data_IF_095857074285
#
_entry.id   IF_095857074285
#
_cell.length_a   1.000
_cell.length_b   1.000
_cell.length_c   1.000
_cell.angle_alpha   90.00
_cell.angle_beta   90.00
_cell.angle_gamma   90.00
#
_symmetry.space_group_name_H-M   'P 1'
#
loop_
_entity.id
_entity.type
_entity.pdbx_description
1 polymer ?
#
# COMPACT_ATOMS: atom_id res chain seq x y z
N UNK A 1 -22.41 -0.69 -21.35
CA UNK A 1 -22.28 0.26 -20.77
C UNK A 1 -21.29 1.00 -21.22
N UNK A 2 -21.20 1.99 -21.99
CA UNK A 2 -20.47 3.11 -22.69
C UNK A 2 -19.26 3.91 -21.41
N UNK A 3 -18.39 3.59 -21.03
CA UNK A 3 -17.86 4.47 -20.17
C UNK A 3 -17.28 5.83 -21.43
N UNK A 4 -17.75 6.78 -21.34
CA UNK A 4 -17.74 8.35 -21.67
C UNK A 4 -16.15 8.18 -21.16
N UNK A 5 -15.10 7.89 -22.23
CA UNK A 5 -13.52 8.35 -22.41
C UNK A 5 -13.43 9.88 -21.99
N UNK A 6 -13.00 10.43 -20.71
CA UNK A 6 -12.75 11.56 -20.39
C UNK A 6 -11.30 11.90 -21.13
N UNK A 7 -11.56 13.44 -21.82
CA UNK A 7 -10.50 13.98 -22.92
C UNK A 7 -9.25 14.18 -21.72
N UNK A 8 -8.58 13.64 -20.92
CA UNK A 8 -7.38 13.55 -20.32
C UNK A 8 -6.90 12.24 -20.12
N UNK A 9 -7.30 11.37 -21.12
CA UNK A 9 -6.28 10.02 -21.54
C UNK A 9 -5.70 10.17 -22.54
N UNK A 10 -4.42 9.88 -22.38
CA UNK A 10 -3.35 9.58 -23.96
C UNK A 10 -3.17 8.17 -23.78
N UNK A 11 -3.64 7.71 -25.56
CA UNK A 11 -3.71 6.69 -26.04
C UNK A 11 -1.46 6.34 -26.08
N UNK A 12 -1.20 5.55 -25.52
CA UNK A 12 -0.12 5.16 -25.86
C UNK A 12 0.02 3.61 -26.24
N UNK A 13 0.77 3.19 -27.51
CA UNK A 13 0.72 2.13 -27.69
C UNK A 13 1.94 1.01 -27.14
N UNK A 14 1.82 0.10 -26.93
CA UNK A 14 3.24 -0.94 -26.10
C UNK A 14 2.69 -2.41 -26.38
N UNK A 15 3.60 -2.66 -27.31
CA UNK A 15 3.30 -4.69 -27.92
C UNK A 15 2.04 -4.43 -28.30
N UNK A 16 1.69 -3.83 -28.93
CA UNK A 16 0.38 -3.95 -29.92
C UNK A 16 -1.17 -3.78 -29.54
N UNK A 17 -0.74 -3.25 -27.77
CA UNK A 17 -1.83 -3.13 -27.33
C UNK A 17 -2.30 -1.83 -26.98
N UNK A 18 -3.71 -1.30 -26.97
CA UNK A 18 -3.95 0.40 -27.14
C UNK A 18 -4.07 0.25 -25.41
N UNK A 19 -3.60 1.25 -24.24
CA UNK A 19 -3.49 1.82 -23.37
C UNK A 19 -3.77 2.92 -22.95
N UNK A 20 -5.19 3.36 -22.20
CA UNK A 20 -5.19 4.05 -22.28
C UNK A 20 -4.18 4.79 -20.88
N UNK A 21 -3.09 6.01 -21.05
CA UNK A 21 -2.81 6.29 -19.67
C UNK A 21 -3.56 7.31 -18.95
N UNK A 22 -4.34 7.40 -17.61
CA UNK A 22 -4.21 8.40 -16.93
C UNK A 22 -3.24 9.35 -16.64
N UNK A 23 -4.27 10.39 -17.07
CA UNK A 23 -2.51 11.51 -16.46
C UNK A 23 -2.60 11.66 -14.72
N UNK A 24 -1.38 11.65 -13.91
CA UNK A 24 -1.47 11.99 -12.77
C UNK A 24 -2.32 12.70 -11.98
N UNK A 25 -2.53 13.81 -12.48
CA UNK A 25 -3.40 14.36 -11.69
C UNK A 25 -4.34 14.17 -11.62
N UNK A 26 -5.62 12.79 -12.32
CA UNK A 26 -6.47 11.78 -11.83
C UNK A 26 -6.26 10.87 -11.03
N UNK A 27 -5.24 10.64 -10.56
CA UNK A 27 -4.90 9.56 -10.08
C UNK A 27 -4.50 9.82 -8.52
N UNK A 28 -3.77 11.35 -8.23
CA UNK A 28 -3.39 11.90 -6.85
C UNK A 28 -4.81 12.38 -6.38
N UNK A 29 -4.56 11.89 -4.89
CA UNK A 29 -5.43 11.91 -4.17
C UNK A 29 -5.01 12.79 -3.04
N UNK A 30 -5.18 14.07 -2.23
CA UNK A 30 -4.67 14.47 -1.07
C UNK A 30 -5.67 14.23 0.17
N UNK A 31 -5.47 13.20 1.12
CA UNK A 31 -6.14 12.59 1.80
C UNK A 31 -6.22 13.40 3.35
N UNK A 32 -4.85 13.94 3.41
CA UNK A 32 -4.89 14.76 4.67
C UNK A 32 -4.00 16.02 4.40
N UNK A 33 -3.55 17.08 5.72
CA UNK A 33 -2.55 17.81 5.32
C UNK A 33 -0.74 16.98 5.04
N UNK A 34 -0.98 16.06 5.58
CA UNK A 34 0.22 15.33 5.73
C UNK A 34 0.13 13.86 4.90
N UNK A 35 -0.75 13.55 3.96
CA UNK A 35 -1.15 12.23 3.48
C UNK A 35 -1.54 12.61 2.06
N UNK A 36 -0.79 11.56 1.24
CA UNK A 36 -1.14 11.95 -0.07
C UNK A 36 -1.11 10.18 -0.67
N UNK A 37 -2.77 9.86 -1.68
CA UNK A 37 -2.56 8.92 -2.44
C UNK A 37 -2.33 8.87 -3.92
N UNK A 38 -1.51 7.91 -4.26
CA UNK A 38 -1.40 8.17 -5.71
C UNK A 38 -1.48 6.14 -6.21
N UNK A 39 -2.47 6.30 -7.12
CA UNK A 39 -3.08 4.83 -7.31
C UNK A 39 -2.27 4.99 -8.68
N UNK A 40 -1.72 3.77 -8.38
CA UNK A 40 -0.68 2.86 -10.43
C UNK A 40 -2.03 2.53 -11.00
N UNK A 41 -1.20 2.61 -12.44
CA UNK A 41 -1.80 2.23 -13.79
C UNK A 41 -2.07 1.08 -13.62
N UNK A 42 -2.10 0.22 -12.95
CA UNK A 42 -2.58 -1.48 -13.05
C UNK A 42 -3.65 -1.85 -12.63
N UNK A 43 -4.68 -1.40 -12.62
CA UNK A 43 -6.22 -2.10 -12.21
C UNK A 43 -6.18 -3.00 -13.11
N UNK A 44 -7.60 -3.85 -12.29
CA UNK A 44 -7.64 -5.13 -12.81
C UNK A 44 -8.55 -6.17 -11.40
N UNK A 45 -8.86 -7.23 -11.87
CA UNK A 45 -9.83 -7.77 -11.18
C UNK A 45 -9.26 -8.40 -9.82
N UNK A 46 -7.66 -8.20 -9.34
CA UNK A 46 -7.30 -8.25 -8.16
C UNK A 46 -7.46 -6.89 -7.39
N UNK A 47 -6.26 -5.67 -7.88
CA UNK A 47 -6.34 -4.28 -8.03
C UNK A 47 -7.45 -3.86 -8.14
N UNK A 48 -8.41 -3.82 -8.45
CA UNK A 48 -9.66 -2.69 -9.00
C UNK A 48 -9.41 -1.73 -9.75
N UNK A 49 -9.10 0.10 -8.71
CA UNK A 49 -8.70 0.57 -9.68
C UNK A 49 -7.02 0.71 -10.01
N UNK A 50 -6.46 -0.17 -9.03
CA UNK A 50 -4.98 -0.10 -8.81
C UNK A 50 -4.62 -0.08 -7.63
N UNK A 51 -2.85 0.07 -7.29
CA UNK A 51 -2.57 0.02 -6.13
C UNK A 51 -2.39 1.10 -5.89
N UNK A 52 -2.82 1.51 -4.31
CA UNK A 52 -2.64 2.83 -3.37
C UNK A 52 -1.41 2.63 -3.33
N UNK A 53 -0.55 3.85 -3.36
CA UNK A 53 0.95 4.27 -3.03
C UNK A 53 0.34 5.68 -2.38
N UNK A 54 1.30 5.41 -0.70
CA UNK A 54 1.17 6.52 -0.22
C UNK A 54 2.30 7.29 0.36
N UNK A 55 2.17 8.80 0.42
CA UNK A 55 3.36 9.40 0.78
C UNK A 55 2.70 10.68 2.02
N UNK A 56 3.63 9.72 3.11
CA UNK A 56 3.13 9.95 4.26
C UNK A 56 4.22 11.17 4.77
N UNK A 57 4.05 12.45 5.88
CA UNK A 57 5.12 13.10 5.95
C UNK A 57 4.80 14.49 5.43
N UNK A 58 5.08 15.85 5.52
CA UNK A 58 5.45 16.90 5.17
C UNK A 58 7.08 17.43 4.48
N UNK A 59 7.71 17.68 5.34
CA UNK A 59 9.39 17.98 5.29
C UNK A 59 10.36 16.88 4.69
N UNK A 60 9.86 15.44 5.49
CA UNK A 60 10.87 14.43 5.13
C UNK A 60 9.28 13.74 4.63
N UNK A 61 9.43 12.79 3.69
CA UNK A 61 7.68 11.53 3.40
C UNK A 61 8.41 10.30 3.31
N UNK A 62 7.82 9.40 4.13
CA UNK A 62 7.68 8.21 3.87
C UNK A 62 7.15 7.75 2.80
N UNK A 63 7.19 6.63 1.70
CA UNK A 63 6.51 6.27 1.00
C UNK A 63 6.14 4.50 1.50
N UNK A 64 4.62 4.71 1.56
CA UNK A 64 3.96 3.15 1.97
C UNK A 64 3.69 2.29 0.16
N UNK A 65 3.79 1.47 0.25
CA UNK A 65 3.37 0.58 -0.62
C UNK A 65 3.71 1.08 -2.26
N UNK A 66 5.41 1.51 -2.74
CA UNK A 66 5.72 2.00 -3.81
C UNK A 66 5.04 0.83 -5.17
N UNK A 67 4.19 0.38 -5.01
CA UNK A 67 3.31 -0.48 -6.01
C UNK A 67 4.19 -1.43 -6.84
N UNK A 68 4.22 -1.59 -8.54
CA UNK A 68 4.21 -2.34 -8.93
C UNK A 68 6.08 -1.42 -9.79
N UNK A 69 6.81 -2.14 -10.51
CA UNK A 69 7.53 -1.38 -10.81
C UNK A 69 7.26 -1.51 -12.30
N UNK A 70 6.21 0.27 -12.56
CA UNK A 70 5.49 0.79 -13.38
C UNK A 70 7.14 1.80 -13.62
N UNK A 71 7.26 1.78 -14.46
CA UNK A 71 8.02 3.42 -14.92
C UNK A 71 7.31 5.00 -14.71
N UNK A 72 6.09 4.87 -15.10
CA UNK A 72 5.44 6.64 -15.36
C UNK A 72 4.76 6.20 -13.71
N UNK A 73 4.56 5.39 -12.99
CA UNK A 73 4.39 5.24 -11.16
C UNK A 73 5.47 5.80 -10.67
N UNK A 74 6.70 5.11 -10.60
CA UNK A 74 7.91 5.21 -10.23
C UNK A 74 8.08 6.76 -10.63
N UNK A 75 8.54 7.29 -11.47
CA UNK A 75 8.12 9.15 -12.19
C UNK A 75 7.15 9.48 -11.61
N UNK A 76 5.82 9.51 -11.14
CA UNK A 76 5.25 10.27 -10.35
C UNK A 76 5.33 10.37 -9.44
N UNK A 77 5.53 9.00 -8.24
CA UNK A 77 6.15 9.42 -6.95
C UNK A 77 7.12 9.79 -6.99
N UNK A 78 8.45 9.99 -7.21
CA UNK A 78 9.58 11.22 -7.51
C UNK A 78 8.93 12.73 -7.58
N UNK A 79 8.08 13.11 -8.30
CA UNK A 79 7.93 14.39 -8.68
C UNK A 79 6.96 14.61 -7.85
N UNK A 80 6.12 14.34 -7.20
CA UNK A 80 5.16 14.17 -5.92
C UNK A 80 6.11 14.43 -5.10
N UNK A 81 6.85 13.56 -4.56
CA UNK A 81 8.57 13.41 -3.71
C UNK A 81 8.74 14.68 -3.54
N UNK A 82 9.34 15.31 -4.85
CA UNK A 82 10.00 16.63 -4.75
C UNK A 82 11.15 16.04 -3.98
N UNK A 83 12.36 15.38 -4.20
CA UNK A 83 13.61 15.26 -3.07
C UNK A 83 13.57 15.00 -1.67
N UNK A 84 12.22 15.24 -1.21
CA UNK A 84 11.84 14.59 0.07
C UNK A 84 11.95 13.60 0.36
N UNK A 85 11.83 12.37 -0.12
CA UNK A 85 11.45 10.88 0.25
C UNK A 85 12.64 10.72 0.92
N UNK A 86 12.75 9.86 2.02
CA UNK A 86 13.40 9.69 3.13
C UNK A 86 14.27 7.91 3.26
N UNK A 87 12.87 7.16 2.84
CA UNK A 87 12.55 5.83 3.59
C UNK A 87 10.88 4.93 2.76
N UNK A 88 10.94 3.80 2.63
CA UNK A 88 10.02 3.21 1.99
C UNK A 88 9.26 2.33 3.10
N UNK A 89 8.17 1.97 3.45
CA UNK A 89 7.80 1.03 4.04
C UNK A 89 6.79 0.50 3.02
N UNK A 90 7.07 -1.31 3.16
CA UNK A 90 6.24 -1.70 2.54
C UNK A 90 5.40 -3.15 3.52
N UNK A 91 3.82 -3.25 2.74
CA UNK A 91 2.82 -3.88 3.85
C UNK A 91 3.24 -5.07 3.61
N UNK A 92 3.47 -5.53 2.81
CA UNK A 92 4.05 -6.86 2.42
C UNK A 92 4.38 -7.19 1.02
N UNK A 93 5.29 -8.39 0.56
CA UNK A 93 6.40 -8.73 -0.46
C UNK A 93 5.19 -9.23 -1.80
N UNK A 94 4.19 -8.47 -2.07
CA UNK A 94 3.04 -9.16 -3.31
C UNK A 94 3.28 -8.32 -4.66
N UNK A 95 3.37 -8.79 -5.70
CA UNK A 95 3.91 -8.21 -6.92
C UNK A 95 3.14 -6.63 -7.36
N UNK A 96 2.16 -6.20 -7.26
CA UNK A 96 1.72 -5.36 -6.77
C UNK A 96 1.95 -3.90 -6.08
N UNK A 97 2.56 -4.37 -4.67
CA UNK A 97 2.62 -3.32 -3.59
C UNK A 97 4.29 -3.11 -3.43
N UNK A 98 5.48 -4.19 -3.71
CA UNK A 98 6.27 -3.72 -3.58
C UNK A 98 7.61 -3.73 -4.06
N UNK A 99 7.32 -4.42 -5.85
CA UNK A 99 8.55 -4.57 -6.71
C UNK A 99 9.15 -2.49 -6.87
N UNK A 100 7.84 -1.53 -6.81
CA UNK A 100 8.52 -0.38 -6.89
C UNK A 100 9.68 0.23 -5.85
N UNK A 101 10.04 -0.51 -4.71
CA UNK A 101 10.69 -0.09 -3.75
C UNK A 101 12.44 -0.31 -4.02
N UNK A 102 12.45 -1.36 -4.68
CA UNK A 102 13.48 -1.70 -5.29
C UNK A 102 14.22 -0.76 -6.49
N UNK A 103 13.62 -0.03 -7.43
CA UNK A 103 13.35 0.99 -7.94
C UNK A 103 13.79 2.23 -7.87
N UNK A 104 12.92 2.55 -6.69
CA UNK A 104 12.83 3.76 -5.89
C UNK A 104 14.11 4.14 -5.05
N UNK A 105 14.56 3.09 -4.37
CA UNK A 105 15.89 2.77 -3.29
C UNK A 105 16.75 3.16 -3.98
N UNK A 106 17.16 2.17 -5.47
CA UNK A 106 18.44 2.44 -5.93
C UNK A 106 18.25 4.04 -6.23
N UNK A 107 17.18 4.28 -7.15
CA UNK A 107 17.38 5.78 -7.66
C UNK A 107 17.79 6.77 -6.45
N UNK A 108 17.23 6.96 -5.29
CA UNK A 108 17.18 8.02 -3.79
C UNK A 108 18.20 7.78 -3.45
N UNK A 109 18.93 6.45 -3.07
CA UNK A 109 19.83 5.39 -2.05
C UNK A 109 19.27 5.70 -0.67
N UNK A 110 17.77 5.21 -0.63
CA UNK A 110 17.15 5.21 0.86
C UNK A 110 16.47 3.53 1.41
N UNK A 111 16.61 3.73 2.08
CA UNK A 111 16.39 2.06 3.08
C UNK A 111 14.88 1.99 3.03
N UNK A 112 15.05 0.51 2.93
CA UNK A 112 13.28 -0.48 2.74
C UNK A 112 13.27 -1.22 4.35
N UNK A 113 12.00 -0.47 4.33
CA UNK A 113 11.61 -1.44 5.99
C UNK A 113 10.25 -2.40 6.02
N UNK A 114 10.53 -3.62 5.68
CA UNK A 114 9.50 -4.48 5.86
C UNK A 114 9.50 -5.58 6.35
N UNK A 115 8.92 -6.88 6.44
CA UNK A 115 9.22 -8.00 7.19
C UNK A 115 9.31 -9.33 5.72
N UNK A 116 10.38 -9.94 5.81
CA UNK A 116 10.11 -11.10 5.38
C UNK A 116 10.13 -12.49 6.03
N UNK A 117 9.28 -13.63 5.43
CA UNK A 117 9.05 -14.85 6.19
C UNK A 117 9.34 -16.05 4.89
N UNK A 118 9.81 -17.15 5.69
CA UNK A 118 10.10 -18.10 4.87
C UNK A 118 9.04 -18.39 3.30
N UNK A 119 7.64 -18.18 3.94
CA UNK A 119 6.92 -18.28 3.07
C UNK A 119 6.65 -17.31 2.11
N UNK A 120 7.07 -16.13 2.51
CA UNK A 120 6.92 -15.03 1.33
C UNK A 120 8.28 -15.11 0.62
N UNK A 121 9.37 -15.58 0.78
CA UNK A 121 10.54 -15.73 0.00
C UNK A 121 10.33 -16.84 -0.95
N UNK A 122 9.14 -17.90 -1.17
CA UNK A 122 8.83 -19.04 -2.31
C UNK A 122 7.78 -18.59 -2.94
N UNK A 123 6.97 -17.18 -2.45
CA UNK A 123 6.28 -17.30 -3.57
C UNK A 123 6.61 -15.96 -4.13
N UNK A 124 7.21 -14.75 -3.78
CA UNK A 124 7.15 -13.40 -3.81
C UNK A 124 8.33 -13.15 -4.79
N UNK A 125 8.56 -12.12 -5.76
CA UNK A 125 9.65 -11.66 -6.24
C UNK A 125 10.53 -11.03 -5.00
N UNK A 126 12.18 -11.89 -5.56
CA UNK A 126 13.48 -11.06 -4.33
C UNK A 126 12.87 -9.72 -4.51
N UNK A 127 13.21 -9.25 -3.29
CA UNK A 127 13.36 -8.33 -2.53
C UNK A 127 14.53 -7.79 -1.39
N UNK A 128 14.77 -7.18 -1.12
CA UNK A 128 15.96 -6.32 -0.20
C UNK A 128 15.53 -5.89 0.78
N UNK A 129 15.07 -6.07 2.32
CA UNK A 129 15.00 -5.35 2.89
C UNK A 129 16.24 -4.91 3.92
N UNK A 130 16.21 -3.61 3.93
CA UNK A 130 17.40 -3.38 4.33
C UNK A 130 16.88 -3.22 6.52
N UNK A 131 15.84 -2.71 6.96
CA UNK A 131 15.34 -2.77 7.81
C UNK A 131 14.08 -3.45 7.85
N UNK A 132 14.25 -4.69 9.19
CA UNK A 132 13.26 -5.56 9.20
C UNK A 132 12.08 -5.07 10.20
N UNK A 133 10.91 -4.74 9.91
CA UNK A 133 9.76 -4.19 11.12
C UNK A 133 9.32 -5.39 12.29
N UNK A 134 9.24 -4.91 13.28
CA UNK A 134 8.71 -5.87 14.25
C UNK A 134 7.21 -4.82 15.10
N UNK A 135 6.50 -5.75 15.61
CA UNK A 135 4.98 -5.64 15.94
C UNK A 135 5.30 -4.59 17.09
N UNK A 136 3.98 -3.17 17.03
CA UNK A 136 4.55 -2.62 17.79
C UNK A 136 5.88 -1.85 17.85
N UNK A 137 6.68 -1.56 16.68
CA UNK A 137 7.68 -0.65 16.74
C UNK A 137 7.16 0.35 16.14
N UNK A 138 8.56 1.70 16.50
CA UNK A 138 8.30 2.90 15.53
C UNK A 138 9.05 3.34 14.85
N UNK A 139 9.21 3.79 13.76
CA UNK A 139 9.79 4.22 12.56
C UNK A 139 9.12 5.84 12.38
N UNK A 140 10.53 6.61 12.85
CA UNK A 140 10.68 8.07 13.15
C UNK A 140 10.46 8.60 11.85
N UNK A 141 10.01 9.64 11.69
CA UNK A 141 10.00 11.11 10.88
C UNK A 141 10.90 11.90 11.18
N UNK A 142 11.80 13.16 10.74
CA UNK A 142 12.63 14.19 11.43
C UNK A 142 11.49 15.12 12.25
N UNK A 143 10.33 14.68 11.71
CA UNK A 143 9.19 16.36 12.46
C UNK A 143 8.81 15.22 13.74
N UNK A 144 9.07 14.48 14.39
CA UNK A 144 8.75 13.77 15.52
C UNK A 144 6.91 12.80 15.32
N UNK A 145 6.80 12.51 13.93
CA UNK A 145 5.87 12.10 13.63
C UNK A 145 6.16 10.28 13.70
N UNK A 146 5.26 9.53 14.63
CA UNK A 146 5.81 8.08 14.54
C UNK A 146 4.86 7.34 13.66
N UNK A 147 5.22 6.69 12.94
CA UNK A 147 4.64 5.51 12.42
C UNK A 147 5.07 4.67 13.23
N UNK A 148 3.48 3.75 13.66
CA UNK A 148 3.71 2.16 14.01
C UNK A 148 3.19 1.15 13.40
N UNK A 149 4.11 0.08 13.69
CA UNK A 149 3.94 -0.97 12.42
C UNK A 149 2.89 -2.24 13.29
N UNK A 150 2.40 -3.09 12.86
CA UNK A 150 1.26 -3.38 13.51
C UNK A 150 1.47 -5.05 12.60
N UNK A 151 2.20 -6.03 13.15
CA UNK A 151 1.84 -7.18 12.43
C UNK A 151 0.30 -8.04 12.43
N UNK A 152 0.28 -8.02 11.30
CA UNK A 152 -1.08 -8.40 10.42
C UNK A 152 -1.13 -9.52 9.68
N UNK A 153 -1.10 -11.08 9.93
CA UNK A 153 -0.73 -12.00 9.33
C UNK A 153 -2.18 -12.23 8.63
N UNK A 154 -2.49 -13.24 7.90
CA UNK A 154 -3.44 -13.70 7.17
C UNK A 154 -3.43 -13.94 5.85
N UNK A 155 -3.26 -12.84 5.01
CA UNK A 155 -3.35 -12.49 4.13
C UNK A 155 -1.68 -12.76 3.32
N UNK A 156 -1.22 -12.81 3.80
CA UNK A 156 0.21 -13.52 3.73
C UNK A 156 0.82 -12.93 5.43
N UNK A 157 1.70 -14.00 5.33
CA UNK A 157 2.45 -14.35 7.04
C UNK A 157 3.65 -12.88 7.13
N UNK A 158 3.76 -11.95 6.20
CA UNK A 158 4.69 -11.13 6.51
C UNK A 158 4.20 -9.48 6.14
N UNK A 159 2.44 -9.97 6.16
CA UNK A 159 2.08 -8.57 6.43
C UNK A 159 1.90 -7.79 7.57
N UNK A 160 2.56 -6.58 7.30
CA UNK A 160 1.99 -5.67 8.47
C UNK A 160 1.26 -3.66 8.10
N UNK A 161 0.16 -3.83 8.55
CA UNK A 161 -0.32 -2.60 8.92
C UNK A 161 0.35 -1.41 10.00
N UNK A 162 0.53 -0.35 8.83
CA UNK A 162 0.97 0.96 9.31
C UNK A 162 0.15 2.05 10.44
N UNK A 163 0.33 2.76 11.05
CA UNK A 163 -0.70 3.46 11.81
C UNK A 163 -0.10 4.85 12.09
N UNK A 164 -0.38 5.61 11.47
CA UNK A 164 -0.10 7.23 11.51
C UNK A 164 -1.61 8.37 11.93
N UNK A 165 -1.31 8.69 12.97
CA UNK A 165 -2.11 9.68 13.34
C UNK A 165 -3.77 9.51 13.13
N UNK A 166 -4.01 8.20 13.96
CA UNK A 166 -5.28 7.75 13.49
C UNK A 166 -5.46 7.21 11.92
N UNK A 167 -4.71 7.22 10.97
CA UNK A 167 -4.91 6.62 9.64
C UNK A 167 -4.11 5.20 9.73
N UNK A 168 -4.85 4.34 9.32
CA UNK A 168 -4.59 2.83 9.28
C UNK A 168 -3.92 2.50 7.71
N UNK A 169 -3.13 1.95 7.72
CA UNK A 169 -2.67 2.11 5.62
C UNK A 169 -2.43 0.87 6.28
N UNK A 170 -3.44 -0.32 5.13
CA UNK A 170 -3.69 -1.55 5.68
C UNK A 170 -3.41 -2.74 4.82
N UNK A 171 -2.77 -2.07 3.16
CA UNK A 171 -2.64 -3.12 2.25
C UNK A 171 -3.67 -3.69 2.17
N UNK A 172 -3.26 -5.34 1.98
CA UNK A 172 -4.35 -6.10 1.57
C UNK A 172 -4.72 -6.65 3.23
N UNK A 173 -4.63 -6.50 4.08
CA UNK A 173 -5.54 -6.99 4.88
C UNK A 173 -7.04 -6.49 5.17
N UNK A 174 -7.25 -5.11 5.07
CA UNK A 174 -8.44 -4.40 4.73
C UNK A 174 -8.77 -3.71 3.17
N UNK A 175 -9.25 -4.16 2.76
CA UNK A 175 -9.72 -3.49 1.37
C UNK A 175 -11.42 -2.49 1.48
N UNK A 176 -11.35 -1.71 0.52
CA UNK A 176 -12.88 -1.07 0.10
C UNK A 176 -13.24 -1.80 -0.89
N UNK A 177 -14.95 -2.41 -0.29
CA UNK A 177 -15.62 -2.59 -1.47
C UNK A 177 -15.24 -4.14 -2.55
N UNK A 178 -14.09 -5.03 -1.68
CA UNK A 178 -13.54 -6.34 -1.93
C UNK A 178 -13.31 -7.31 -1.27
N UNK A 179 -13.18 -8.17 -1.10
CA UNK A 179 -12.93 -9.41 -0.13
C UNK A 179 -11.37 -9.88 -0.28
N UNK A 180 -10.46 -9.46 1.00
CA UNK A 180 -9.04 -10.43 1.40
C UNK A 180 -9.12 -11.62 0.48
N UNK A 181 -7.81 -12.22 -0.74
CA UNK A 181 -7.88 -13.40 -0.68
C UNK A 181 -7.03 -13.79 0.47
N UNK A 182 -7.49 -14.86 1.28
CA UNK A 182 -6.53 -15.45 2.18
C UNK A 182 -6.14 -17.29 1.21
N UNK A 183 -5.17 -17.49 0.89
CA UNK A 183 -4.40 -18.00 -0.17
C UNK A 183 -3.51 -19.43 0.75
N UNK A 184 -3.70 -20.52 1.27
CA UNK A 184 -2.47 -21.16 1.65
C UNK A 184 -1.66 -21.72 0.63
N UNK A 185 0.01 -21.93 0.63
CA UNK A 185 0.34 -21.96 1.96
C UNK A 185 0.88 -20.71 3.07
N UNK A 186 0.87 -19.43 1.76
CA UNK A 186 1.26 -18.26 2.96
C UNK A 186 0.26 -17.97 3.55
N UNK A 187 -1.16 -17.70 3.19
CA UNK A 187 -2.52 -17.80 3.90
C UNK A 187 -3.27 -18.19 4.57
N UNK A 188 -3.56 -17.48 6.13
CA UNK A 188 -3.85 -18.10 6.88
C UNK A 188 -4.95 -17.38 7.87
N UNK A 189 -6.68 -18.02 7.58
CA UNK A 189 -7.39 -18.03 8.19
C UNK A 189 -7.71 -17.22 9.39
N UNK A 190 -6.95 -18.43 10.28
CA UNK A 190 -7.17 -18.10 11.80
C UNK A 190 -6.48 -17.10 12.07
N UNK A 191 -5.12 -16.46 11.63
CA UNK A 191 -4.17 -15.23 11.97
C UNK A 191 -4.48 -14.39 11.33
N UNK A 192 -5.75 -14.15 10.31
CA UNK A 192 -6.36 -13.27 9.75
C UNK A 192 -7.41 -12.54 10.43
N UNK A 193 -8.45 -13.57 10.81
CA UNK A 193 -9.43 -12.99 11.84
C UNK A 193 -8.79 -12.68 13.30
N UNK A 194 -7.78 -12.92 13.62
CA UNK A 194 -7.22 -12.58 15.02
C UNK A 194 -6.36 -11.32 15.18
N UNK A 195 -5.95 -11.43 13.35
CA UNK A 195 -5.41 -9.69 13.02
C UNK A 195 -6.33 -8.88 12.95
N UNK A 196 -7.56 -8.90 12.66
CA UNK A 196 -8.60 -7.96 12.65
C UNK A 196 -9.24 -7.37 13.75
N UNK A 197 -9.07 -8.78 14.60
CA UNK A 197 -9.58 -8.44 16.46
C UNK A 197 -7.98 -7.52 17.29
N UNK A 198 -7.13 -7.57 16.70
CA UNK A 198 -6.39 -6.54 16.86
C UNK A 198 -6.23 -5.70 16.61
N UNK A 199 -6.57 -4.96 15.62
CA UNK A 199 -6.37 -3.88 15.20
C UNK A 199 -7.56 -3.07 16.02
N UNK A 200 -8.60 -3.79 16.48
CA UNK A 200 -9.80 -3.11 17.04
C UNK A 200 -9.02 -2.46 18.74
N UNK A 201 -7.58 -2.82 19.20
CA UNK A 201 -7.44 -2.51 20.24
C UNK A 201 -6.03 -1.39 20.18
N UNK A 202 -6.30 -0.76 18.99
CA UNK A 202 -5.47 0.65 18.43
C UNK A 202 -6.65 1.89 17.68
N UNK A 203 -6.47 3.03 17.91
CA UNK A 203 -7.25 4.52 17.70
C UNK A 203 -7.03 4.49 16.69
N UNK A 204 -8.44 4.09 15.56
CA UNK A 204 -8.13 3.94 14.17
C UNK A 204 -9.69 4.93 13.75
N UNK A 205 -9.08 6.13 13.08
CA UNK A 205 -10.33 7.23 12.59
C UNK A 205 -10.06 6.95 10.56
N UNK A 206 -9.52 6.37 10.38
CA UNK A 206 -9.40 6.15 8.78
C UNK A 206 -8.78 4.99 8.11
N UNK A 207 -9.23 4.15 7.77
CA UNK A 207 -8.29 3.03 7.21
C UNK A 207 -8.08 3.43 5.51
N UNK A 208 -6.87 3.45 5.34
CA UNK A 208 -6.51 3.77 4.00
C UNK A 208 -5.63 2.19 3.25
N UNK A 209 -6.99 1.53 2.21
CA UNK A 209 -6.30 0.09 1.78
C UNK A 209 -5.18 0.15 0.92
N UNK A 210 -4.79 -0.94 0.44
CA UNK A 210 -3.84 -0.94 -0.63
C UNK A 210 -4.52 -1.14 -2.09
N UNK A 211 -6.28 -1.08 -2.23
CA UNK A 211 -7.25 -1.10 -3.10
C UNK A 211 -8.26 -0.52 -2.69
N UNK A 212 -8.45 0.62 -3.65
CA UNK A 212 -10.00 1.16 -3.64
C UNK A 212 -9.58 2.65 -2.90
N UNK A 213 -10.99 3.22 -2.12
CA UNK A 213 -11.13 4.64 -1.36
C UNK A 213 -10.85 4.01 -0.32
N UNK A 214 -10.52 5.32 0.63
CA UNK A 214 -10.59 5.07 2.28
C UNK A 214 -11.76 4.53 2.76
N UNK A 215 -11.74 4.19 4.35
CA UNK A 215 -13.27 3.71 4.72
C UNK A 215 -13.00 4.40 6.43
N UNK A 216 -14.03 5.40 6.27
CA UNK A 216 -13.90 6.35 7.52
C UNK A 216 -14.84 5.38 8.37
N UNK A 217 -15.47 4.30 8.77
CA UNK A 217 -15.78 3.91 9.72
C UNK A 217 -15.39 2.69 9.72
N UNK A 218 -13.92 2.21 10.11
CA UNK A 218 -13.07 1.22 10.38
C UNK A 218 -13.37 0.07 11.50
N UNK A 219 -14.40 0.23 12.46
CA UNK A 219 -14.97 -0.42 13.00
C UNK A 219 -15.96 -1.31 12.42
N UNK A 220 -16.61 -0.69 12.27
CA UNK A 220 -18.24 -1.26 11.93
C UNK A 220 -17.44 -2.12 10.01
N UNK A 221 -16.64 -1.63 9.27
CA UNK A 221 -16.23 -2.68 8.70
C UNK A 221 -15.10 -3.77 8.84
N UNK A 222 -14.40 -3.71 9.81
CA UNK A 222 -13.65 -4.68 10.58
C UNK A 222 -14.95 -5.72 11.24
N UNK A 223 -15.77 -5.52 12.12
CA UNK A 223 -16.82 -6.21 12.24
C UNK A 223 -17.84 -6.73 11.46
N UNK A 224 -18.17 -6.74 10.34
CA UNK A 224 -18.63 -6.60 8.91
C UNK A 224 -17.91 -7.72 8.49
N UNK A 225 -16.64 -7.80 8.09
CA UNK A 225 -15.81 -8.53 7.60
C UNK A 225 -15.70 -9.90 8.69
N UNK A 226 -15.25 -9.80 9.46
CA UNK A 226 -15.58 -10.77 10.90
C UNK A 226 -16.89 -11.53 10.58
N UNK A 227 -17.72 -10.91 10.63
CA UNK A 227 -19.54 -11.27 10.76
C UNK A 227 -19.29 -12.27 9.44
N UNK A 228 -18.90 -11.81 8.11
CA UNK A 228 -18.97 -13.09 6.81
C UNK A 228 -17.62 -13.57 6.78
N UNK A 229 -17.11 -13.79 7.46
CA UNK A 229 -16.23 -14.95 7.28
C UNK A 229 -16.26 -16.18 7.97
#
# INVERSE_FOLDING_TARGET
IYLQLNQNSTKRMDNGRDYYQVSMDMRITRISENIQRLTANNGGVFTGPGTNTYLVGNDELTIIDPGPDLSDHIDDILEIGSGRITKILITHTHQDHSPGAKSLSKRLNIPIYGCITESSQLRDHPIKIDHMVEHQSFIFSSDHDEIVSIHTPGHASNHFCYLFNGYLFTGDHIMQGSTVVIAPPDGNMSDYLDSLKLIKDFHVETILPGHGDPIDEPYDEIDAIIEHR
#
